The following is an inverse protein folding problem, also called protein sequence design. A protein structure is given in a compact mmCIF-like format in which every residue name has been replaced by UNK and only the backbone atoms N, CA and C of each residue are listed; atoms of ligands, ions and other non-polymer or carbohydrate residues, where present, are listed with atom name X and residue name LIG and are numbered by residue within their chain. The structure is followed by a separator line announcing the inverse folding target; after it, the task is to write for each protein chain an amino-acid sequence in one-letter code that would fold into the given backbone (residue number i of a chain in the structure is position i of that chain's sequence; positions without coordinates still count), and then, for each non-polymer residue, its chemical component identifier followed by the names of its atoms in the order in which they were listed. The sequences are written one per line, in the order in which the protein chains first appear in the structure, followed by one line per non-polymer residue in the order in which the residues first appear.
data_IF_106423372420
#
_entry.id   IF_106423372420
#
_cell.length_a   1.000
_cell.length_b   1.000
_cell.length_c   1.000
_cell.angle_alpha   90.00
_cell.angle_beta   90.00
_cell.angle_gamma   90.00
#
_symmetry.space_group_name_H-M   'P 1'
#
loop_
_entity.id
_entity.type
_entity.pdbx_description
1 polymer ?
#
# COMPACT_ATOMS: atom_id res chain seq x y z
N UNK A 1 9.98 34.31 52.07
CA UNK A 1 10.06 35.65 50.89
C UNK A 1 10.72 35.12 49.74
N UNK A 2 11.55 34.37 50.11
CA UNK A 2 12.50 33.13 49.37
C UNK A 2 11.70 32.26 48.09
N UNK A 3 10.85 31.76 48.67
CA UNK A 3 9.82 30.93 48.20
C UNK A 3 9.00 31.91 46.86
N UNK A 4 8.76 33.00 47.47
CA UNK A 4 7.77 33.54 45.91
C UNK A 4 8.36 33.78 45.03
N UNK A 5 9.63 34.94 45.56
CA UNK A 5 11.14 35.09 44.40
C UNK A 5 11.90 34.06 43.56
N UNK A 6 11.94 32.71 44.07
CA UNK A 6 12.12 31.46 43.13
C UNK A 6 11.08 31.15 42.46
N UNK A 7 9.60 31.36 42.60
CA UNK A 7 8.15 30.60 42.00
C UNK A 7 8.25 31.58 40.63
N UNK A 8 8.87 32.74 41.09
CA UNK A 8 8.77 33.69 39.90
C UNK A 8 9.89 33.91 38.82
N UNK A 9 11.18 33.05 39.75
CA UNK A 9 12.22 33.21 38.61
C UNK A 9 12.06 31.84 37.51
N UNK A 10 11.56 31.01 38.29
CA UNK A 10 11.32 29.86 37.37
C UNK A 10 9.88 29.92 36.30
N UNK A 11 8.93 30.65 36.75
CA UNK A 11 8.02 31.17 35.73
C UNK A 11 8.98 32.13 34.69
N UNK A 12 9.66 32.55 35.21
CA UNK A 12 10.30 34.01 34.01
C UNK A 12 11.31 33.26 32.90
N UNK A 13 12.00 32.02 33.42
CA UNK A 13 13.01 31.04 32.63
C UNK A 13 11.71 30.55 32.23
N UNK A 14 10.98 30.01 32.19
CA UNK A 14 9.88 29.31 31.52
C UNK A 14 9.44 29.93 30.31
N UNK A 15 9.29 31.60 30.69
CA UNK A 15 8.45 32.29 29.18
C UNK A 15 9.94 32.18 28.96
N UNK A 16 10.63 32.62 29.15
CA UNK A 16 11.74 32.88 28.28
C UNK A 16 12.24 31.41 27.13
N UNK A 17 12.36 29.93 27.68
CA UNK A 17 12.74 29.32 27.22
C UNK A 17 11.48 28.94 25.69
N UNK A 18 10.30 29.38 26.38
CA UNK A 18 9.02 29.53 24.99
C UNK A 18 9.42 30.59 24.20
N UNK A 19 9.77 31.24 24.56
CA UNK A 19 9.97 32.27 23.50
C UNK A 19 11.63 31.84 22.28
N UNK A 20 12.12 31.35 23.42
CA UNK A 20 13.61 30.85 22.25
C UNK A 20 12.86 29.70 21.73
N UNK A 21 11.99 28.83 22.03
CA UNK A 21 11.58 27.59 21.18
C UNK A 21 10.67 28.31 19.99
N UNK A 22 9.91 29.19 20.36
CA UNK A 22 9.02 29.76 19.16
C UNK A 22 10.07 30.58 17.82
N UNK A 23 11.09 31.13 18.74
CA UNK A 23 12.13 32.16 17.90
C UNK A 23 13.15 31.42 17.01
N UNK A 24 13.44 30.39 17.41
CA UNK A 24 14.18 28.80 16.73
C UNK A 24 14.05 29.15 15.09
N UNK A 25 14.70 29.54 14.57
CA UNK A 25 14.84 29.68 13.36
C UNK A 25 14.87 28.46 12.85
N UNK A 26 15.76 27.62 13.06
CA UNK A 26 16.14 25.94 12.79
C UNK A 26 14.71 25.13 12.79
N UNK A 27 13.56 25.42 13.75
CA UNK A 27 12.97 23.88 14.49
C UNK A 27 11.40 24.64 13.12
N UNK A 28 11.37 25.60 12.66
CA UNK A 28 10.58 26.15 11.73
C UNK A 28 10.84 25.76 10.36
N UNK A 29 12.32 25.52 9.96
CA UNK A 29 12.85 25.45 8.63
C UNK A 29 12.49 24.14 8.63
N UNK A 30 13.06 22.50 10.25
CA UNK A 30 13.15 21.74 10.30
C UNK A 30 11.53 21.19 10.06
N UNK A 31 10.77 21.84 10.44
CA UNK A 31 9.20 21.47 10.32
C UNK A 31 8.53 21.45 8.61
N UNK A 32 8.72 22.67 7.93
CA UNK A 32 8.91 22.54 6.82
C UNK A 32 9.66 21.77 5.89
N UNK A 33 10.78 21.10 5.96
CA UNK A 33 11.14 20.04 5.56
C UNK A 33 10.67 18.68 5.78
N UNK A 34 10.67 18.86 6.53
CA UNK A 34 9.70 17.44 7.00
C UNK A 34 8.44 17.04 6.25
N UNK A 35 7.58 18.55 6.45
CA UNK A 35 6.31 18.37 5.26
C UNK A 35 6.72 18.99 3.92
N UNK A 36 7.29 18.86 3.41
CA UNK A 36 8.28 18.50 2.37
C UNK A 36 8.30 16.82 2.20
N UNK A 37 9.13 16.50 2.65
CA UNK A 37 9.54 14.95 2.62
C UNK A 37 8.32 14.10 2.99
N UNK A 38 7.14 14.65 3.78
CA UNK A 38 6.32 13.75 3.55
C UNK A 38 5.32 14.11 2.43
N UNK A 39 5.08 15.51 1.71
CA UNK A 39 4.36 15.03 0.60
C UNK A 39 5.30 14.77 -0.86
N UNK A 40 6.60 14.68 -1.23
CA UNK A 40 7.13 13.97 -1.93
C UNK A 40 7.11 12.16 -1.82
N UNK A 41 7.18 11.94 -0.61
CA UNK A 41 6.56 10.65 -0.07
C UNK A 41 5.36 10.13 -0.43
N UNK A 42 4.08 11.17 0.07
CA UNK A 42 2.93 10.37 -0.65
C UNK A 42 3.01 9.91 -1.71
N UNK A 43 3.72 10.96 -3.06
CA UNK A 43 3.77 11.14 -4.36
C UNK A 43 4.18 10.02 -5.03
N UNK A 44 4.95 9.76 -4.44
CA UNK A 44 5.87 8.39 -4.34
C UNK A 44 5.35 6.91 -4.38
N UNK A 45 4.28 7.15 -3.08
CA UNK A 45 3.38 6.00 -2.64
C UNK A 45 2.35 6.09 -3.92
N UNK A 46 1.77 6.79 -3.88
CA UNK A 46 1.01 6.78 -5.13
C UNK A 46 0.93 6.48 -6.43
N UNK A 47 1.90 6.80 -6.86
CA UNK A 47 3.06 6.17 -8.12
C UNK A 47 3.27 5.11 -8.09
N UNK A 48 3.60 4.34 -6.85
CA UNK A 48 3.88 3.09 -6.98
C UNK A 48 2.74 2.09 -6.99
N UNK A 49 1.63 2.89 -5.93
CA UNK A 49 0.26 2.05 -6.20
C UNK A 49 -0.60 1.78 -7.31
N UNK A 50 -0.47 2.96 -8.15
CA UNK A 50 -0.69 3.35 -9.79
C UNK A 50 0.08 1.83 -10.63
N UNK A 51 1.32 2.11 -10.19
CA UNK A 51 1.97 0.93 -10.88
C UNK A 51 2.39 -0.35 -11.17
N UNK A 52 1.37 -0.64 -9.34
CA UNK A 52 0.79 -1.95 -9.09
C UNK A 52 -0.17 -2.14 -9.58
N UNK A 53 -1.37 -1.28 -9.57
CA UNK A 53 -2.78 -1.56 -10.17
C UNK A 53 -2.61 -2.07 -11.90
N UNK A 54 -1.44 -1.14 -12.51
CA UNK A 54 -1.41 -1.41 -13.92
C UNK A 54 -1.21 -2.93 -14.07
N UNK A 55 0.11 -2.88 -13.52
CA UNK A 55 0.83 -4.27 -13.89
C UNK A 55 0.00 -5.37 -13.50
N UNK A 56 -0.71 -5.52 -12.31
CA UNK A 56 -1.97 -6.33 -12.19
C UNK A 56 -3.38 -6.49 -13.35
N UNK A 57 -3.70 -5.32 -13.49
CA UNK A 57 -4.39 -5.38 -14.92
C UNK A 57 -3.72 -6.17 -16.45
N UNK A 58 -2.44 -5.72 -16.36
CA UNK A 58 -2.14 -6.26 -17.48
C UNK A 58 -1.38 -7.52 -17.63
N UNK A 59 -1.37 -8.43 -16.30
CA UNK A 59 -0.84 -9.88 -16.03
C UNK A 59 -3.05 -10.14 -15.95
N UNK A 60 -3.75 -9.75 -15.35
CA UNK A 60 -4.93 -10.03 -15.97
C UNK A 60 -5.26 -10.64 -17.18
N UNK A 61 -5.34 -9.11 -17.90
CA UNK A 61 -5.43 -9.24 -19.48
C UNK A 61 -4.55 -10.20 -19.82
N UNK A 62 -3.13 -10.45 -19.53
CA UNK A 62 -2.74 -11.49 -20.40
C UNK A 62 -3.25 -13.02 -20.22
N UNK A 63 -3.11 -13.16 -18.88
CA UNK A 63 -3.81 -14.59 -18.64
C UNK A 63 -5.62 -14.54 -19.37
N UNK A 64 -6.10 -13.49 -19.49
CA UNK A 64 -7.45 -13.91 -20.25
C UNK A 64 -7.14 -14.26 -21.54
N UNK A 65 -6.28 -12.96 -22.18
CA UNK A 65 -6.27 -13.02 -23.66
C UNK A 65 -5.65 -14.78 -24.27
N UNK A 66 -4.49 -15.51 -23.30
CA UNK A 66 -4.20 -16.76 -23.51
C UNK A 66 -4.93 -17.72 -23.23
N UNK A 67 -6.10 -17.40 -22.58
CA UNK A 67 -7.54 -18.24 -22.36
C UNK A 67 -8.34 -18.44 -23.23
N UNK A 68 -8.50 -17.30 -24.13
CA UNK A 68 -9.22 -17.08 -25.12
C UNK A 68 -9.22 -17.56 -26.63
N UNK A 69 -7.49 -17.36 -26.56
CA UNK A 69 -6.66 -18.71 -27.42
C UNK A 69 -6.96 -19.79 -27.42
N UNK A 70 -7.91 -20.30 -27.42
CA UNK A 70 -8.86 -21.66 -27.33
C UNK A 70 -9.74 -21.92 -28.42
N UNK A 71 -9.46 -21.45 -29.39
CA UNK A 71 -10.38 -21.59 -30.81
C UNK A 71 -9.36 -21.43 -31.97
N UNK A 72 -9.20 -22.37 -33.04
CA UNK A 72 -10.19 -23.23 -33.52
C UNK A 72 -9.11 -23.68 -34.69
N UNK A 73 -8.72 -25.56 -34.46
CA UNK A 73 -8.59 -26.09 -35.51
C UNK A 73 -8.21 -27.25 -35.08
N UNK A 74 -9.21 -28.46 -35.61
CA UNK A 74 -8.82 -29.59 -35.22
C UNK A 74 -10.43 -30.06 -35.25
N UNK A 75 -11.32 -30.65 -35.82
CA UNK A 75 -12.17 -31.61 -36.39
C UNK A 75 -12.34 -32.36 -35.22
N UNK A 76 -14.02 -32.71 -34.78
CA UNK A 76 -14.41 -33.30 -33.68
C UNK A 76 -13.20 -34.97 -34.32
N UNK A 77 -12.22 -36.08 -34.11
CA UNK A 77 -12.04 -36.61 -34.14
C UNK A 77 -12.71 -37.77 -33.28
N UNK A 78 -13.61 -38.90 -33.64
CA UNK A 78 -14.27 -39.86 -32.39
C UNK A 78 -13.20 -40.81 -31.86
N UNK A 79 -12.20 -39.81 -30.72
CA UNK A 79 -12.06 -41.38 -30.15
C UNK A 79 -12.57 -42.48 -29.88
N UNK A 80 -11.97 -43.90 -30.21
CA UNK A 80 -12.26 -44.77 -29.71
C UNK A 80 -11.51 -45.21 -28.31
N UNK A 81 -11.39 -44.66 -27.02
CA UNK A 81 -11.15 -45.02 -26.32
C UNK A 81 -11.85 -46.19 -25.56
N UNK A 82 -11.11 -47.41 -25.57
CA UNK A 82 -11.48 -48.49 -24.70
C UNK A 82 -11.33 -48.38 -23.35
N UNK A 83 -12.39 -48.17 -22.70
CA UNK A 83 -12.34 -47.83 -21.36
C UNK A 83 -12.84 -49.18 -21.09
N UNK A 84 -11.61 -50.09 -19.88
CA UNK A 84 -12.40 -51.40 -19.61
C UNK A 84 -13.07 -50.94 -18.76
N UNK A 85 -14.22 -51.56 -18.15
CA UNK A 85 -15.54 -50.58 -17.66
C UNK A 85 -14.88 -51.08 -16.30
N UNK A 86 -15.46 -49.86 -15.41
CA UNK A 86 -15.56 -49.36 -14.34
C UNK A 86 -16.79 -49.44 -13.94
N UNK A 87 -17.83 -50.16 -13.62
CA UNK A 87 -19.17 -50.20 -13.15
C UNK A 87 -19.16 -49.29 -12.01
N UNK A 88 -19.51 -48.20 -11.62
CA UNK A 88 -20.23 -47.58 -10.14
C UNK A 88 -21.37 -47.42 -10.03
N UNK A 89 -22.02 -48.78 -9.55
CA UNK A 89 -23.28 -49.02 -9.37
C UNK A 89 -23.76 -47.99 -8.55
N UNK A 90 -24.38 -47.25 -8.37
CA UNK A 90 -25.20 -46.51 -7.45
C UNK A 90 -26.13 -47.37 -6.92
N UNK A 91 -26.77 -47.74 -6.03
CA UNK A 91 -27.79 -48.41 -5.02
C UNK A 91 -28.61 -47.00 -4.34
N UNK A 92 -29.38 -46.72 -5.05
CA UNK A 92 -30.49 -46.13 -4.22
C UNK A 92 -31.05 -46.91 -3.39
N UNK A 93 -31.13 -46.22 -1.87
CA UNK A 93 -32.21 -46.27 -1.12
C UNK A 93 -32.24 -45.61 0.05
#
# INVERSE_FOLDING_TARGET
MEMKHLRELLSIIDDAATIAEQHDPNLEQSRRFRAGLEDISSVHRELYDQKRCDAKQLTITSFFKRSNLIETDGEPQPSTSKHAGIIIVSRQS
#
